data_IF_002602926650
#
_entry.id   IF_002602926650
#
_cell.length_a   1.000
_cell.length_b   1.000
_cell.length_c   1.000
_cell.angle_alpha   90.00
_cell.angle_beta   90.00
_cell.angle_gamma   90.00
#
_symmetry.space_group_name_H-M   'P 1'
#
loop_
_entity.id
_entity.type
_entity.pdbx_description
1 polymer ?
#
# COMPACT_ATOMS: atom_id res chain seq x y z
N UNK A 1 19.23 2.82 -12.96
CA UNK A 1 17.58 3.53 -12.85
C UNK A 1 17.58 4.65 -13.68
N UNK A 2 16.53 4.73 -14.39
CA UNK A 2 16.16 5.73 -15.39
C UNK A 2 15.12 6.63 -14.83
N UNK A 3 15.04 7.51 -13.91
CA UNK A 3 13.45 7.80 -13.66
C UNK A 3 13.08 8.63 -14.54
N UNK A 4 11.91 8.11 -14.74
CA UNK A 4 10.98 9.14 -16.01
C UNK A 4 11.08 10.61 -15.47
N UNK A 5 11.41 11.85 -16.06
CA UNK A 5 11.72 13.16 -15.76
C UNK A 5 9.95 13.62 -15.59
N UNK A 6 9.03 12.58 -16.14
CA UNK A 6 7.89 13.15 -16.17
C UNK A 6 7.17 13.14 -14.53
N UNK A 7 8.00 12.26 -14.18
CA UNK A 7 7.60 12.08 -12.49
C UNK A 7 7.89 12.87 -11.54
N UNK A 8 8.64 13.86 -11.79
CA UNK A 8 8.96 15.17 -11.51
C UNK A 8 8.01 16.60 -10.63
N UNK A 9 6.90 16.54 -11.76
CA UNK A 9 5.96 16.77 -11.56
C UNK A 9 4.96 17.32 -10.35
N UNK A 10 4.89 18.12 -9.76
CA UNK A 10 3.85 18.46 -8.28
C UNK A 10 2.81 17.55 -7.88
N UNK A 11 2.26 17.20 -8.76
CA UNK A 11 1.36 15.92 -8.99
C UNK A 11 1.60 14.68 -8.70
N UNK A 12 2.66 14.57 -8.70
CA UNK A 12 3.91 12.99 -9.05
C UNK A 12 4.57 12.63 -7.56
N UNK A 13 4.59 13.67 -6.69
CA UNK A 13 5.75 13.20 -5.62
C UNK A 13 5.54 12.03 -4.98
N UNK A 14 4.12 11.43 -4.41
CA UNK A 14 4.05 10.10 -3.98
C UNK A 14 4.61 8.95 -4.85
N UNK A 15 4.48 8.99 -6.40
CA UNK A 15 4.71 8.10 -7.18
C UNK A 15 6.40 8.33 -7.57
N UNK A 16 6.82 9.34 -7.57
CA UNK A 16 8.66 9.56 -7.62
C UNK A 16 9.27 8.49 -6.27
N UNK A 17 8.68 8.87 -5.28
CA UNK A 17 8.73 8.72 -3.62
C UNK A 17 8.83 6.99 -4.38
N UNK A 18 8.05 6.41 -4.62
CA UNK A 18 7.57 4.82 -4.42
C UNK A 18 8.72 4.39 -5.86
N UNK A 19 8.71 5.22 -6.47
CA UNK A 19 9.77 4.31 -7.66
C UNK A 19 11.06 4.63 -7.46
N UNK A 20 11.82 5.54 -6.61
CA UNK A 20 12.60 5.62 -6.46
C UNK A 20 13.24 4.72 -4.96
N UNK A 21 12.46 4.47 -4.21
CA UNK A 21 13.08 3.69 -3.30
C UNK A 21 12.33 1.57 -3.38
N UNK A 22 11.57 1.77 -4.79
CA UNK A 22 11.82 0.60 -5.41
C UNK A 22 12.85 0.17 -6.23
N UNK A 23 13.18 1.12 -6.73
CA UNK A 23 14.57 1.13 -7.25
C UNK A 23 16.20 0.74 -6.37
N UNK A 24 15.83 1.69 -5.06
CA UNK A 24 17.08 1.22 -4.05
C UNK A 24 16.26 -0.60 -3.45
N UNK A 25 15.34 -0.59 -3.68
CA UNK A 25 14.70 -2.39 -3.23
C UNK A 25 15.37 -3.13 -3.60
N UNK A 26 15.39 -3.29 -5.22
CA UNK A 26 15.76 -4.13 -5.65
C UNK A 26 17.26 -4.04 -5.66
N UNK A 27 18.19 -2.79 -5.60
CA UNK A 27 19.17 -3.53 -5.05
C UNK A 27 19.79 -3.70 -3.64
N UNK A 28 19.08 -3.14 -2.92
CA UNK A 28 19.05 -3.98 -1.54
C UNK A 28 19.03 -5.33 -1.50
N UNK A 29 17.82 -5.86 -2.73
CA UNK A 29 17.70 -7.47 -2.48
C UNK A 29 18.45 -8.00 -3.27
N UNK A 30 19.37 -7.84 -4.54
CA UNK A 30 20.33 -7.90 -5.10
C UNK A 30 21.72 -8.16 -3.82
N UNK A 31 21.83 -7.12 -3.47
CA UNK A 31 23.03 -7.23 -2.61
C UNK A 31 22.81 -8.24 -1.18
N UNK A 32 21.78 -8.56 -0.54
CA UNK A 32 21.35 -9.59 0.02
C UNK A 32 21.40 -10.88 -0.37
N UNK A 33 20.78 -10.89 -1.42
CA UNK A 33 20.39 -12.48 -2.39
C UNK A 33 20.99 -12.20 -3.50
N UNK A 34 22.20 -12.40 -3.93
CA UNK A 34 23.02 -12.15 -5.06
C UNK A 34 22.59 -13.36 -5.96
N UNK A 35 22.21 -14.83 -5.47
CA UNK A 35 22.13 -15.92 -6.13
C UNK A 35 20.54 -16.26 -6.54
N UNK A 36 19.73 -15.41 -5.77
CA UNK A 36 18.12 -15.55 -6.63
C UNK A 36 17.55 -14.33 -6.90
N UNK A 37 18.71 -13.23 -6.98
CA UNK A 37 17.88 -12.05 -8.25
C UNK A 37 19.25 -12.15 -8.95
N UNK A 38 20.39 -12.87 -9.53
CA UNK A 38 20.90 -12.67 -10.62
C UNK A 38 20.16 -12.88 -11.92
N UNK A 39 20.46 -11.61 -12.53
CA UNK A 39 18.95 -11.66 -13.77
C UNK A 39 20.13 -12.72 -14.69
N UNK A 40 20.82 -13.86 -14.63
CA UNK A 40 21.03 -14.85 -15.47
C UNK A 40 20.62 -15.86 -14.74
N UNK A 41 20.20 -16.40 -13.74
CA UNK A 41 19.92 -17.36 -12.81
C UNK A 41 18.08 -17.27 -13.06
N UNK A 42 17.52 -17.90 -13.60
CA UNK A 42 16.08 -18.48 -13.55
C UNK A 42 15.71 -19.20 -12.23
N UNK A 43 15.14 -17.89 -11.33
CA UNK A 43 14.87 -18.42 -10.54
C UNK A 43 13.96 -18.97 -10.44
N UNK A 44 13.25 -20.76 -10.00
CA UNK A 44 11.99 -21.28 -9.95
C UNK A 44 11.79 -20.92 -8.20
N UNK A 45 10.97 -20.06 -7.97
CA UNK A 45 10.79 -19.68 -6.63
C UNK A 45 9.19 -20.04 -6.33
N UNK A 46 9.27 -21.47 -5.48
CA UNK A 46 7.76 -21.65 -4.53
C UNK A 46 7.70 -21.51 -3.62
N UNK A 47 7.25 -20.22 -2.66
CA UNK A 47 6.92 -19.92 -1.66
C UNK A 47 5.65 -19.71 -1.50
N UNK A 48 5.32 -20.16 0.18
CA UNK A 48 3.76 -20.22 0.25
C UNK A 48 3.44 -18.45 0.27
N UNK A 49 2.63 -18.44 -0.81
CA UNK A 49 2.00 -17.16 -0.34
C UNK A 49 0.99 -16.61 0.50
N UNK A 50 1.26 -15.59 1.52
CA UNK A 50 1.00 -15.31 2.70
C UNK A 50 -0.89 -15.39 1.86
N UNK A 51 -1.78 -15.90 3.57
CA UNK A 51 -3.47 -16.05 3.14
C UNK A 51 -3.53 -14.95 2.40
N UNK A 52 -3.26 -13.67 2.71
CA UNK A 52 -3.46 -12.10 2.50
C UNK A 52 -3.59 -12.28 0.68
N UNK A 53 -2.66 -12.76 0.12
CA UNK A 53 -2.46 -12.11 -1.76
C UNK A 53 -3.72 -12.74 -1.89
N UNK A 54 -4.92 -12.11 -2.59
CA UNK A 54 -6.24 -12.65 -2.95
C UNK A 54 -5.64 -12.65 -4.76
N UNK A 55 -4.32 -12.71 -5.09
CA UNK A 55 -4.44 -11.95 -6.41
C UNK A 55 -3.20 -13.40 -6.66
N UNK A 56 -3.48 -14.54 -7.73
CA UNK A 56 -1.88 -14.96 -8.24
C UNK A 56 -0.52 -14.38 -8.55
N UNK A 57 0.92 -14.41 -8.05
CA UNK A 57 2.19 -13.77 -8.21
C UNK A 57 2.38 -14.34 -8.91
N UNK A 58 2.83 -13.27 -10.58
CA UNK A 58 2.95 -13.62 -11.24
C UNK A 58 4.81 -13.38 -11.74
N UNK A 59 4.81 -12.57 -10.63
CA UNK A 59 6.59 -11.81 -10.62
C UNK A 59 6.36 -11.97 -9.44
N UNK A 60 7.75 -12.85 -9.04
CA UNK A 60 8.01 -12.70 -7.39
C UNK A 60 9.20 -11.74 -6.99
N UNK A 61 9.78 -11.45 -8.19
CA UNK A 61 10.67 -10.44 -7.83
C UNK A 61 10.38 -8.83 -7.43
N UNK A 62 9.47 -8.43 -8.58
CA UNK A 62 8.34 -7.20 -8.36
C UNK A 62 7.46 -7.46 -7.52
N UNK A 63 6.88 -8.31 -7.11
CA UNK A 63 6.06 -8.25 -5.69
C UNK A 63 6.61 -8.21 -4.15
N UNK A 64 7.95 -9.12 -4.11
CA UNK A 64 8.99 -8.59 -3.00
C UNK A 64 9.15 -7.56 -2.90
N UNK A 65 9.91 -6.57 -4.31
CA UNK A 65 10.10 -5.45 -4.18
C UNK A 65 9.17 -4.49 -3.87
N UNK A 66 8.19 -4.43 -4.12
CA UNK A 66 6.79 -4.02 -3.93
C UNK A 66 6.77 -4.05 -2.03
N UNK A 67 6.53 -5.12 -1.76
CA UNK A 67 6.52 -5.50 -0.44
C UNK A 67 7.86 -4.22 0.30
N UNK A 68 8.96 -4.88 -0.14
CA UNK A 68 9.80 -3.71 0.80
C UNK A 68 10.37 -2.53 0.58
N UNK A 69 9.73 -1.35 -0.71
CA UNK A 69 9.60 -0.35 -0.67
C UNK A 69 8.00 -0.05 0.12
N UNK A 70 7.43 -0.61 0.16
CA UNK A 70 6.12 -0.35 1.35
C UNK A 70 6.59 0.27 2.78
N UNK A 71 7.45 -0.94 3.15
CA UNK A 71 8.15 -1.11 4.52
C UNK A 71 9.15 0.29 4.62
N UNK A 72 9.87 0.51 3.57
CA UNK A 72 10.78 1.51 3.61
C UNK A 72 10.24 2.80 3.72
N UNK A 73 9.48 2.99 3.03
CA UNK A 73 8.48 4.38 2.79
C UNK A 73 7.92 4.64 3.68
N UNK A 74 7.00 3.77 4.34
CA UNK A 74 6.00 3.79 5.11
C UNK A 74 6.62 2.68 6.49
N UNK A 75 7.15 2.92 7.38
CA UNK A 75 7.52 2.29 8.70
C UNK A 75 6.74 2.14 9.54
N UNK A 76 6.34 1.09 10.33
CA UNK A 76 5.27 1.56 11.73
C UNK A 76 5.70 2.80 12.75
N UNK A 77 6.53 2.32 13.17
CA UNK A 77 7.12 3.60 13.63
C UNK A 77 6.82 4.87 13.48
N UNK A 78 6.56 5.27 11.95
CA UNK A 78 6.75 6.40 11.32
C UNK A 78 5.12 6.65 11.01
N UNK A 79 4.27 5.68 10.49
CA UNK A 79 2.89 5.66 10.82
C UNK A 79 2.42 5.63 11.96
N UNK A 80 2.66 5.31 13.21
CA UNK A 80 1.91 5.73 14.60
C UNK A 80 2.27 6.91 15.05
N UNK A 81 3.37 7.72 15.32
CA UNK A 81 3.65 8.83 15.46
C UNK A 81 3.08 10.05 14.33
N UNK A 82 2.40 9.06 12.93
CA UNK A 82 1.45 10.50 12.30
C UNK A 82 0.05 10.17 12.95
N UNK A 83 -0.55 9.19 12.89
CA UNK A 83 -1.69 8.62 13.43
C UNK A 83 -1.71 9.46 14.62
N UNK A 84 -1.01 9.26 15.77
CA UNK A 84 -1.36 10.36 16.97
C UNK A 84 -1.18 11.65 16.67
N UNK A 85 -0.27 12.08 16.30
CA UNK A 85 0.12 13.86 15.35
C UNK A 85 -1.34 14.19 15.10
N UNK A 86 -1.73 13.74 13.75
CA UNK A 86 -3.63 13.70 13.26
C UNK A 86 -4.43 13.67 14.05
N UNK A 87 -4.21 12.98 15.51
CA UNK A 87 -5.43 12.79 16.05
C UNK A 87 -6.47 11.70 15.20
N UNK A 88 -5.68 10.85 14.28
CA UNK A 88 -6.68 9.16 13.93
C UNK A 88 -6.60 8.52 15.08
N UNK A 89 -6.26 8.55 16.21
CA UNK A 89 -6.12 7.28 16.93
C UNK A 89 -5.54 6.20 16.94
N UNK A 90 -5.53 5.30 17.44
CA UNK A 90 -5.15 3.81 17.26
C UNK A 90 -5.39 3.60 15.92
N UNK A 91 -6.65 3.07 15.39
CA UNK A 91 -7.27 2.80 14.80
C UNK A 91 -8.43 3.58 13.35
N UNK A 92 -8.49 4.01 12.43
CA UNK A 92 -9.63 4.64 12.08
C UNK A 92 -10.24 3.15 11.70
N UNK A 93 -11.49 4.03 11.94
CA UNK A 93 -12.56 2.75 12.31
C UNK A 93 -13.69 2.43 11.07
N UNK A 94 -13.59 4.11 10.04
CA UNK A 94 -14.03 3.80 8.96
C UNK A 94 -12.95 4.85 7.68
N UNK A 95 -12.61 4.33 6.75
CA UNK A 95 -11.88 5.17 5.68
C UNK A 95 -12.94 5.51 4.50
N UNK A 96 -13.23 6.37 4.77
CA UNK A 96 -14.65 6.54 3.71
C UNK A 96 -14.82 8.10 3.48
N UNK A 97 -14.67 8.35 2.24
CA UNK A 97 -14.10 10.02 1.63
C UNK A 97 -15.87 10.74 2.01
N UNK A 98 -17.16 9.88 1.78
CA UNK A 98 -18.49 10.26 1.93
C UNK A 98 -19.41 10.10 3.22
N UNK A 99 -18.78 8.85 3.83
CA UNK A 99 -19.64 8.49 5.38
C UNK A 99 -18.56 8.82 6.05
N UNK A 100 -17.50 8.84 5.84
CA UNK A 100 -16.47 9.48 7.22
C UNK A 100 -15.41 10.55 6.84
N UNK A 101 -15.87 11.87 6.19
CA UNK A 101 -15.05 12.96 5.44
C UNK A 101 -14.05 13.88 6.39
N UNK A 102 -14.34 13.43 7.66
CA UNK A 102 -13.23 13.73 8.61
C UNK A 102 -12.43 13.26 9.08
N UNK A 103 -12.39 11.71 9.31
CA UNK A 103 -11.18 11.02 9.17
C UNK A 103 -10.54 10.84 7.59
N UNK A 104 -11.59 11.13 6.80
CA UNK A 104 -10.69 10.62 5.21
C UNK A 104 -10.25 12.29 5.13
N UNK A 105 -10.29 13.31 5.83
CA UNK A 105 -9.82 14.48 5.47
C UNK A 105 -8.04 14.19 5.94
N UNK A 106 -8.41 13.85 7.25
CA UNK A 106 -6.85 14.04 8.22
C UNK A 106 -6.12 12.66 7.40
N UNK A 107 -6.63 11.30 6.57
CA UNK A 107 -5.55 10.51 6.56
C UNK A 107 -5.09 11.22 5.48
N UNK A 108 -5.98 11.79 4.18
CA UNK A 108 -5.58 13.06 2.94
C UNK A 108 -4.72 14.04 3.23
N UNK A 109 -4.38 14.78 4.76
CA UNK A 109 -2.98 15.09 5.07
C UNK A 109 -2.36 14.79 5.43
N UNK A 110 -2.22 13.15 6.19
CA UNK A 110 -1.34 12.24 6.03
C UNK A 110 -0.47 11.86 5.40
N UNK A 111 -1.02 11.07 4.18
CA UNK A 111 -0.78 11.07 2.94
C UNK A 111 0.12 12.39 1.82
N UNK A 112 0.33 13.05 2.71
CA UNK A 112 0.59 14.30 1.66
C UNK A 112 1.66 14.81 2.95
N UNK A 113 1.80 14.57 3.97
CA UNK A 113 2.93 14.79 4.84
C UNK A 113 3.80 13.63 4.46
N UNK A 114 3.54 12.21 4.35
CA UNK A 114 4.45 11.64 4.00
C UNK A 114 4.83 11.32 2.72
N UNK A 115 4.51 12.28 2.10
CA UNK A 115 4.91 12.24 0.27
C UNK A 115 4.57 10.87 -0.39
N UNK A 116 3.67 10.66 0.21
CA UNK A 116 2.70 9.15 -0.84
C UNK A 116 1.71 9.46 -1.37
N UNK A 117 1.17 8.34 -1.96
CA UNK A 117 -0.09 8.37 -2.99
C UNK A 117 -0.79 7.98 -1.50
N UNK A 118 -2.19 8.33 -1.94
CA UNK A 118 -3.47 7.81 -0.60
C UNK A 118 -3.13 6.43 -0.86
N UNK A 119 -3.80 6.09 -1.91
CA UNK A 119 -4.10 4.43 -1.85
C UNK A 119 -2.63 3.60 -1.11
N UNK A 120 -1.50 3.94 -1.39
CA UNK A 120 -0.28 3.78 -1.00
C UNK A 120 -0.49 3.60 0.59
N UNK A 121 -1.04 4.72 1.30
CA UNK A 121 -1.21 4.47 2.27
C UNK A 121 -2.27 4.02 3.34
N UNK A 122 -3.36 3.77 2.56
CA UNK A 122 -4.73 3.09 2.87
C UNK A 122 -4.66 1.97 2.44
N UNK A 123 -3.25 1.53 1.63
CA UNK A 123 -3.17 -0.24 1.64
C UNK A 123 -1.55 -0.31 2.81
N UNK A 124 -1.40 0.26 3.00
CA UNK A 124 -0.47 -0.30 4.45
C UNK A 124 -0.90 0.32 5.78
N UNK A 125 -1.62 1.44 5.84
CA UNK A 125 -2.63 1.50 7.05
C UNK A 125 -3.40 -0.19 7.29
N UNK A 126 -4.61 -0.83 5.97
CA UNK A 126 -4.77 -1.88 6.04
C UNK A 126 -4.55 -3.24 6.54
N UNK A 127 -2.76 -2.86 5.96
CA UNK A 127 -2.02 -4.18 6.35
C UNK A 127 -1.54 -4.36 8.01
N UNK A 128 -1.54 -2.87 8.51
CA UNK A 128 -1.06 -2.66 9.59
C UNK A 128 -2.32 -3.04 10.78
N UNK A 129 -3.46 -3.15 10.10
CA UNK A 129 -4.83 -3.47 10.81
C UNK A 129 -5.21 -2.25 11.31
N UNK A 130 -4.57 -1.17 11.08
CA UNK A 130 -4.82 0.23 11.86
C UNK A 130 -6.49 1.20 10.67
N UNK A 131 -6.97 0.04 10.14
CA UNK A 131 -8.48 0.53 9.29
C UNK A 131 -9.36 -0.37 10.04
N UNK A 132 -10.20 -0.27 10.43
CA UNK A 132 -11.67 -0.96 11.02
C UNK A 132 -12.28 -1.69 9.58
N UNK A 133 -12.70 -0.16 8.66
CA UNK A 133 -13.52 -0.78 7.66
C UNK A 133 -13.17 0.17 6.79
N UNK A 134 -12.34 -0.38 5.59
CA UNK A 134 -12.04 0.47 4.29
C UNK A 134 -12.71 0.37 2.87
N UNK A 135 -13.30 1.67 2.61
CA UNK A 135 -13.95 1.60 1.80
C UNK A 135 -13.39 2.58 1.16
N UNK A 136 -11.91 3.09 0.87
CA UNK A 136 -11.27 3.82 0.01
C UNK A 136 -11.64 3.65 -1.36
N UNK A 137 -11.32 2.39 -1.80
CA UNK A 137 -12.23 2.31 -3.08
C UNK A 137 -13.24 2.48 -3.91
N UNK A 138 -14.38 2.00 -2.86
CA UNK A 138 -15.87 2.35 -3.38
C UNK A 138 -16.31 3.13 -1.79
N UNK A 139 -16.42 4.53 -1.88
CA UNK A 139 -16.97 4.95 -0.64
C UNK A 139 -18.58 4.96 -0.45
N UNK A 140 -19.17 4.22 -1.73
CA UNK A 140 -21.18 3.89 -1.85
C UNK A 140 -20.95 2.52 -1.21
N UNK A 141 -19.90 1.61 -0.94
CA UNK A 141 -20.33 0.44 -0.30
C UNK A 141 -20.70 0.03 0.55
N UNK A 142 -21.48 0.87 1.72
CA UNK A 142 -22.69 0.99 2.96
C UNK A 142 -23.71 1.27 2.05
N UNK A 143 -24.17 1.95 0.98
CA UNK A 143 -26.00 2.02 0.51
C UNK A 143 -25.59 0.61 -0.26
N UNK A 144 -24.95 -0.30 -0.92
CA UNK A 144 -24.98 -1.44 -1.95
C UNK A 144 -26.20 -2.82 -1.11
N UNK A 145 -27.83 -2.75 -1.10
CA UNK A 145 -28.32 -3.47 -1.08
C UNK A 145 -28.57 -4.55 -1.60
N UNK A 146 -27.48 -5.59 -1.50
CA UNK A 146 -27.68 -6.69 -2.63
C UNK A 146 -29.53 -7.32 -2.15
N UNK A 147 -30.22 -7.46 -3.16
CA UNK A 147 -31.57 -8.74 -3.44
C UNK A 147 -30.75 -9.80 -2.30
N UNK A 148 -31.16 -10.06 -1.22
CA UNK A 148 -30.94 -11.26 -0.61
C UNK A 148 -31.37 -11.91 -1.70
N UNK A 149 -30.52 -13.14 -2.56
CA UNK A 149 -30.55 -13.92 -2.66
C UNK A 149 -31.54 -14.98 -2.33
N UNK A 150 -33.25 -15.05 -2.12
CA UNK A 150 -33.82 -16.22 -1.25
C UNK A 150 -33.78 -17.37 -2.05
N UNK A 151 -32.83 -18.13 -1.13
CA UNK A 151 -32.64 -19.43 -1.63
C UNK A 151 -33.96 -20.08 -2.27
N UNK A 152 -33.79 -20.40 -3.14
CA UNK A 152 -35.38 -21.34 -4.23
C UNK A 152 -34.71 -22.73 -3.72
N UNK A 153 -35.47 -23.12 -2.18
CA UNK A 153 -35.71 -23.98 -2.38
C UNK A 153 -35.78 -25.12 -3.07
#
# INVERSE_FOLDING_TARGET
AYVDQNLANAGSVGRLNFTLVHEAAHQILGMLYPEEYNPSAQPFICRLADERCTYPITDWVEWQTNVLTAYLLLPRELIDRYMDELGLGRQIKLLNKVFAPKEYALFSEMAKRLGVSKTALSIRLDNLGMIGRNDFSDPYAPIHIDADDFDTA
#
